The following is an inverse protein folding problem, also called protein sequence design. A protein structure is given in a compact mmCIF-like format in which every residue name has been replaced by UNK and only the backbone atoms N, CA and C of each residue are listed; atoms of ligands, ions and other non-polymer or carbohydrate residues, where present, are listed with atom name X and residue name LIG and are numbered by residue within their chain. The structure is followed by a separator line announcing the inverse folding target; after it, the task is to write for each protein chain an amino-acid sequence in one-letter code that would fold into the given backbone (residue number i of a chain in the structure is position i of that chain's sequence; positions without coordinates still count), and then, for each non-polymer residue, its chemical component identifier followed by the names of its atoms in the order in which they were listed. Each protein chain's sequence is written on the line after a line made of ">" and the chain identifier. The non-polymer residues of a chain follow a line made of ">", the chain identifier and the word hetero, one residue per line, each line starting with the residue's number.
data_IF_364705727784
#
_entry.id   IF_364705727784
#
_cell.length_a   1.000
_cell.length_b   1.000
_cell.length_c   1.000
_cell.angle_alpha   90.00
_cell.angle_beta   90.00
_cell.angle_gamma   90.00
#
_symmetry.space_group_name_H-M   'P 1'
#
loop_
_entity.id
_entity.type
_entity.pdbx_description
1 polymer ?
#
# COMPACT_ATOMS: atom_id res chain seq x y z
N UNK A 1 4.39 5.83 -1.46
CA UNK A 1 3.21 5.71 -1.18
C UNK A 1 2.35 4.67 -2.02
N UNK A 2 1.49 4.29 -1.82
CA UNK A 2 0.13 3.51 -2.25
C UNK A 2 -0.56 4.50 -2.82
N UNK A 3 -0.57 4.68 -4.21
CA UNK A 3 -1.36 5.69 -4.65
C UNK A 3 -2.76 4.94 -5.26
N UNK A 4 -3.72 5.69 -5.00
CA UNK A 4 -5.17 5.89 -5.75
C UNK A 4 -4.53 5.72 -7.18
N UNK A 5 -5.15 4.37 -7.88
CA UNK A 5 -4.58 3.99 -9.04
C UNK A 5 -5.78 3.65 -9.68
N UNK A 6 -6.82 3.94 -9.39
CA UNK A 6 -8.34 3.99 -10.18
C UNK A 6 -8.80 5.77 -10.12
N UNK A 7 -8.69 5.92 -11.48
CA UNK A 7 -9.47 7.19 -12.10
C UNK A 7 -10.24 7.10 -12.87
N UNK A 8 -11.28 8.01 -12.64
CA UNK A 8 -12.07 8.34 -14.07
C UNK A 8 -11.27 9.29 -15.18
N UNK A 9 -11.03 8.84 -16.31
CA UNK A 9 -10.46 9.34 -17.83
C UNK A 9 -11.46 10.35 -18.05
N UNK A 10 -11.35 11.53 -18.21
CA UNK A 10 -12.17 12.74 -18.65
C UNK A 10 -11.51 13.28 -19.76
N UNK A 11 -12.42 13.41 -21.18
CA UNK A 11 -12.00 14.68 -21.96
C UNK A 11 -12.44 15.87 -20.98
N UNK A 12 -13.21 16.29 -20.41
CA UNK A 12 -13.44 17.48 -19.51
C UNK A 12 -12.23 18.04 -19.30
N UNK A 13 -12.44 19.77 -19.72
CA UNK A 13 -10.98 20.37 -19.28
C UNK A 13 -10.20 20.45 -17.96
N UNK A 14 -9.55 19.84 -17.83
CA UNK A 14 -8.64 19.74 -16.61
C UNK A 14 -7.49 20.88 -16.59
N UNK A 15 -7.48 22.11 -16.05
CA UNK A 15 -6.00 23.03 -16.06
C UNK A 15 -5.50 23.11 -14.75
N UNK A 16 -4.68 24.02 -14.56
CA UNK A 16 -4.64 24.20 -13.53
C UNK A 16 -5.52 25.50 -12.60
N UNK A 17 -5.54 25.11 -12.12
CA UNK A 17 -6.42 25.82 -11.06
C UNK A 17 -8.18 25.69 -10.69
N UNK A 18 -7.85 23.98 -11.56
CA UNK A 18 -9.17 23.20 -11.41
C UNK A 18 -9.58 22.16 -10.35
N UNK A 19 -7.96 21.48 -10.18
CA UNK A 19 -7.43 20.59 -8.88
C UNK A 19 -8.14 21.13 -8.05
N UNK A 20 -8.92 19.74 -7.24
CA UNK A 20 -9.62 19.72 -6.07
C UNK A 20 -11.40 20.02 -6.61
N UNK A 21 -11.83 20.40 -7.52
CA UNK A 21 -12.74 21.00 -8.02
C UNK A 21 -13.74 19.82 -8.30
N UNK A 22 -15.06 19.74 -8.50
CA UNK A 22 -15.96 18.76 -8.79
C UNK A 22 -16.06 18.44 -9.87
N UNK A 23 -16.00 16.88 -10.39
CA UNK A 23 -16.33 16.59 -11.75
C UNK A 23 -18.33 16.24 -11.55
N UNK A 24 -18.77 16.82 -12.16
CA UNK A 24 -20.21 16.28 -12.36
C UNK A 24 -20.84 16.21 -13.85
N UNK A 25 -21.81 15.01 -13.56
CA UNK A 25 -22.80 14.83 -15.15
C UNK A 25 -23.34 15.44 -15.10
N UNK A 26 -24.17 15.30 -16.37
CA UNK A 26 -24.93 16.58 -16.83
C UNK A 26 -26.40 16.35 -16.17
N UNK A 27 -26.41 15.80 -15.04
CA UNK A 27 -27.73 15.93 -14.39
C UNK A 27 -27.28 16.62 -12.50
N UNK A 28 -25.99 17.08 -12.90
CA UNK A 28 -25.34 18.03 -11.60
C UNK A 28 -24.73 17.25 -10.12
N UNK A 29 -25.07 16.04 -10.53
CA UNK A 29 -24.63 15.02 -9.36
C UNK A 29 -23.26 14.82 -10.10
N UNK A 30 -22.42 14.92 -8.28
CA UNK A 30 -20.78 14.91 -8.45
C UNK A 30 -20.21 13.26 -8.31
N UNK A 31 -19.92 13.25 -9.63
CA UNK A 31 -18.67 11.77 -10.14
C UNK A 31 -17.37 11.59 -9.74
N UNK A 32 -16.77 12.66 -9.30
CA UNK A 32 -15.44 12.42 -9.31
C UNK A 32 -14.96 14.15 -8.20
N UNK A 33 -13.89 14.24 -8.28
CA UNK A 33 -12.83 15.22 -7.46
C UNK A 33 -11.63 15.48 -8.67
N UNK A 34 -11.48 16.62 -9.07
CA UNK A 34 -10.38 16.56 -10.12
C UNK A 34 -9.25 16.25 -9.66
N UNK A 35 -8.34 15.68 -10.14
CA UNK A 35 -7.26 15.29 -9.29
C UNK A 35 -5.36 15.97 -10.15
N UNK A 36 -5.65 15.65 -11.27
CA UNK A 36 -4.35 15.92 -12.13
C UNK A 36 -4.71 15.48 -13.61
N UNK A 37 -3.59 16.44 -13.87
CA UNK A 37 -4.01 16.33 -15.83
C UNK A 37 -2.43 15.35 -16.39
N UNK A 38 -2.59 14.60 -17.16
CA UNK A 38 -1.91 13.79 -17.87
C UNK A 38 -1.11 14.87 -18.97
N UNK A 39 -0.20 15.34 -18.52
CA UNK A 39 0.67 16.93 -19.98
C UNK A 39 2.60 16.60 -19.85
N UNK A 40 2.69 16.31 -20.77
CA UNK A 40 3.85 16.15 -21.03
C UNK A 40 4.92 17.91 -20.71
N UNK A 41 3.64 18.96 -21.35
CA UNK A 41 4.20 20.05 -21.40
C UNK A 41 3.20 21.03 -20.54
N UNK A 42 2.73 20.84 -19.40
CA UNK A 42 1.93 20.95 -18.53
C UNK A 42 0.43 21.68 -18.85
N UNK A 43 0.28 21.80 -20.39
CA UNK A 43 -1.14 22.29 -20.85
C UNK A 43 -1.85 20.81 -20.96
N UNK A 44 -3.41 21.31 -21.09
CA UNK A 44 -4.17 20.18 -21.33
C UNK A 44 -3.99 19.46 -22.75
N UNK A 45 -3.76 18.14 -22.59
CA UNK A 45 -3.58 17.29 -23.70
C UNK A 45 -5.09 16.58 -24.10
N UNK A 46 -6.33 16.76 -23.60
CA UNK A 46 -7.14 16.13 -23.65
C UNK A 46 -7.12 15.12 -23.23
N UNK A 47 -6.57 14.81 -21.89
CA UNK A 47 -7.00 13.69 -21.05
C UNK A 47 -7.01 14.16 -19.52
N UNK A 48 -7.77 14.55 -18.47
CA UNK A 48 -8.35 14.98 -17.22
C UNK A 48 -8.32 13.50 -16.58
N UNK A 49 -8.00 13.42 -15.04
CA UNK A 49 -8.04 12.58 -14.58
C UNK A 49 -8.83 12.93 -12.96
N UNK A 50 -9.78 12.69 -12.73
CA UNK A 50 -10.51 12.65 -11.02
C UNK A 50 -10.86 11.66 -10.52
N UNK A 51 -10.38 11.47 -9.31
CA UNK A 51 -10.81 10.47 -8.62
C UNK A 51 -12.47 10.56 -7.85
N UNK A 52 -12.38 9.05 -8.46
CA UNK A 52 -14.39 8.27 -8.39
C UNK A 52 -14.98 8.99 -6.64
N UNK A 53 -16.06 9.19 -6.46
CA UNK A 53 -16.86 9.58 -5.52
C UNK A 53 -16.74 8.51 -4.54
N UNK A 54 -17.42 7.07 -4.83
CA UNK A 54 -16.82 5.81 -4.01
C UNK A 54 -15.78 5.86 -3.52
N UNK A 55 -14.46 6.10 -3.70
CA UNK A 55 -13.33 6.23 -2.94
C UNK A 55 -12.85 7.53 -2.69
N UNK A 56 -13.62 8.87 -2.83
CA UNK A 56 -13.20 9.93 -2.21
C UNK A 56 -14.64 9.47 -0.48
N UNK A 57 -15.75 9.30 -0.57
CA UNK A 57 -16.53 9.17 -0.01
C UNK A 57 -15.93 8.23 1.62
N UNK A 58 -14.99 7.59 1.40
CA UNK A 58 -14.54 6.86 2.38
C UNK A 58 -12.68 7.54 3.22
N UNK A 59 -12.55 8.03 1.80
CA UNK A 59 -11.60 8.88 2.18
C UNK A 59 -11.22 10.29 2.95
N UNK A 60 -12.37 10.98 2.89
CA UNK A 60 -13.06 12.28 3.43
C UNK A 60 -13.71 12.01 4.93
N UNK A 61 -14.08 10.63 5.26
CA UNK A 61 -14.93 10.29 6.05
C UNK A 61 -13.58 9.95 6.94
N UNK A 62 -12.82 9.27 6.99
CA UNK A 62 -11.60 8.63 7.41
C UNK A 62 -10.60 10.19 7.70
N UNK A 63 -10.66 11.10 6.89
CA UNK A 63 -9.80 12.17 7.33
C UNK A 63 -10.78 13.19 8.26
N UNK A 64 -12.21 13.54 8.02
CA UNK A 64 -12.93 13.86 9.33
C UNK A 64 -12.80 13.36 10.57
N UNK A 65 -12.53 11.62 10.67
CA UNK A 65 -12.83 11.38 11.72
C UNK A 65 -11.69 10.66 12.40
N UNK A 66 -10.62 10.41 11.83
CA UNK A 66 -9.14 10.54 12.22
C UNK A 66 -8.12 11.30 11.93
N UNK A 67 -8.42 11.94 11.63
CA UNK A 67 -7.35 12.91 10.63
C UNK A 67 -6.54 12.32 9.59
N UNK A 68 -6.60 10.89 9.26
CA UNK A 68 -5.53 10.65 8.44
C UNK A 68 -6.62 9.21 7.72
N UNK A 69 -6.19 8.73 6.41
CA UNK A 69 -6.82 7.66 5.90
C UNK A 69 -6.40 6.47 6.13
N UNK A 70 -7.33 5.22 7.08
CA UNK A 70 -7.40 4.09 6.69
C UNK A 70 -7.36 3.48 6.47
N UNK A 71 -6.13 2.86 5.55
CA UNK A 71 -5.77 2.13 3.84
C UNK A 71 -5.62 0.29 4.72
N UNK A 72 -6.50 -0.40 4.09
CA UNK A 72 -6.57 -1.83 4.42
C UNK A 72 -5.90 -2.39 3.15
N UNK A 73 -4.90 -3.23 3.43
CA UNK A 73 -4.07 -3.92 2.37
C UNK A 73 -4.53 -5.16 2.41
N UNK A 74 -4.18 -6.22 1.57
CA UNK A 74 -3.92 -7.06 1.54
C UNK A 74 -2.65 -8.47 1.66
N UNK A 75 -1.79 -7.55 1.85
CA UNK A 75 -0.44 -7.82 2.14
C UNK A 75 0.00 -8.56 1.07
N UNK A 76 -0.03 -8.76 -0.25
CA UNK A 76 0.89 -9.59 -1.36
C UNK A 76 1.44 -8.89 -2.06
N UNK A 77 2.26 -9.43 -2.59
CA UNK A 77 2.42 -8.67 -3.75
C UNK A 77 2.10 -9.83 -5.10
N UNK A 78 1.70 -9.07 -5.90
CA UNK A 78 1.43 -9.60 -7.21
C UNK A 78 1.74 -8.78 -8.74
N UNK A 79 0.91 -9.60 -10.08
CA UNK A 79 0.80 -8.75 -11.07
C UNK A 79 -0.58 -9.17 -11.83
N UNK A 80 -0.81 -8.44 -12.49
CA UNK A 80 -2.11 -8.68 -13.28
C UNK A 80 -1.87 -10.00 -14.54
N UNK A 81 -3.01 -11.28 -14.56
CA UNK A 81 -3.19 -11.85 -15.70
C UNK A 81 -4.13 -11.44 -16.68
N UNK A 82 -3.98 -11.72 -17.83
CA UNK A 82 -4.60 -11.44 -18.98
C UNK A 82 -4.30 -10.39 -20.04
N UNK A 83 -5.12 -10.44 -20.97
CA UNK A 83 -4.79 -9.49 -22.33
C UNK A 83 -4.58 -7.83 -22.47
N UNK A 84 -5.02 -7.25 -21.22
CA UNK A 84 -5.43 -5.90 -21.24
C UNK A 84 -4.30 -5.50 -20.91
N UNK A 85 -2.91 -6.05 -21.05
CA UNK A 85 -1.68 -5.02 -20.27
C UNK A 85 -1.47 -3.92 -21.83
N UNK A 86 -0.69 -3.06 -21.34
CA UNK A 86 0.36 -2.20 -21.93
C UNK A 86 1.39 -2.22 -21.67
N UNK A 87 1.94 -4.15 -22.21
CA UNK A 87 3.15 -4.70 -21.50
C UNK A 87 3.48 -4.91 -23.40
N UNK A 88 5.06 -4.94 -22.91
CA UNK A 88 5.71 -5.49 -24.10
C UNK A 88 5.25 -6.60 -24.59
N UNK A 89 5.00 -6.99 -26.14
CA UNK A 89 4.43 -8.36 -26.30
C UNK A 89 4.95 -9.43 -25.70
N UNK A 90 6.42 -9.82 -25.68
CA UNK A 90 6.85 -10.85 -24.94
C UNK A 90 6.07 -11.29 -23.21
N UNK A 91 6.12 -10.34 -22.28
CA UNK A 91 5.72 -10.08 -21.12
C UNK A 91 4.32 -10.61 -21.22
N UNK A 92 3.45 -9.56 -22.30
CA UNK A 92 2.00 -10.01 -22.18
C UNK A 92 2.18 -11.92 -22.47
N UNK A 93 2.50 -12.57 -23.64
CA UNK A 93 2.46 -13.77 -23.78
C UNK A 93 3.04 -14.68 -22.48
N UNK A 94 3.63 -14.12 -21.84
CA UNK A 94 4.44 -15.20 -20.83
C UNK A 94 3.12 -15.14 -19.51
N UNK A 95 2.46 -13.88 -19.64
CA UNK A 95 1.33 -13.79 -18.54
C UNK A 95 0.24 -14.35 -19.09
N UNK A 96 -0.34 -14.64 -20.44
CA UNK A 96 -1.38 -15.74 -20.97
C UNK A 96 -0.97 -16.69 -20.85
N UNK A 97 0.36 -17.31 -20.99
CA UNK A 97 0.56 -18.84 -20.92
C UNK A 97 0.69 -19.44 -19.48
N UNK A 98 0.81 -18.12 -18.74
CA UNK A 98 0.53 -18.36 -16.98
C UNK A 98 -0.97 -18.40 -16.71
N UNK A 99 -1.76 -17.82 -17.14
CA UNK A 99 -3.21 -17.43 -17.02
C UNK A 99 -3.73 -19.70 -17.61
N UNK A 100 -3.06 -19.65 -18.65
CA UNK A 100 -3.84 -21.01 -19.42
C UNK A 100 -3.38 -22.32 -18.49
N UNK A 101 -1.70 -22.59 -18.11
CA UNK A 101 -1.62 -23.28 -16.93
C UNK A 101 -2.52 -23.05 -15.69
N UNK A 102 -2.65 -22.08 -15.27
CA UNK A 102 -3.72 -21.67 -13.84
C UNK A 102 -5.41 -22.12 -13.95
N UNK A 103 -5.43 -22.28 -15.36
CA UNK A 103 -7.01 -22.32 -15.70
C UNK A 103 -8.18 -20.81 -15.69
N UNK A 104 -7.24 -19.71 -15.94
CA UNK A 104 -8.15 -18.56 -15.71
C UNK A 104 -7.57 -17.81 -16.92
N UNK A 105 -8.51 -16.75 -17.13
CA UNK A 105 -8.18 -15.70 -18.19
C UNK A 105 -7.58 -14.78 -17.56
N UNK A 106 -7.91 -14.04 -16.54
CA UNK A 106 -7.53 -12.90 -16.21
C UNK A 106 -7.61 -13.14 -14.96
N UNK A 107 -6.93 -12.01 -13.85
CA UNK A 107 -7.03 -12.23 -12.37
C UNK A 107 -5.99 -11.19 -12.03
N UNK A 108 -6.05 -11.39 -10.45
CA UNK A 108 -4.43 -10.53 -9.66
C UNK A 108 -3.92 -11.98 -9.62
N UNK A 109 -2.42 -12.85 -10.11
CA UNK A 109 -1.70 -13.51 -9.61
C UNK A 109 -0.87 -13.20 -8.55
N UNK A 110 -0.86 -14.12 -7.34
CA UNK A 110 -0.09 -13.68 -5.97
C UNK A 110 1.15 -14.23 -6.51
N UNK A 111 2.12 -13.12 -6.49
CA UNK A 111 3.74 -13.94 -6.56
C UNK A 111 4.25 -14.25 -5.08
N UNK A 112 3.47 -13.27 -3.71
CA UNK A 112 4.50 -13.46 -2.67
C UNK A 112 3.63 -13.13 -1.34
N UNK A 113 3.06 -13.58 -0.32
CA UNK A 113 2.43 -13.32 0.59
C UNK A 113 3.31 -12.59 1.90
N UNK A 114 2.60 -11.29 2.09
CA UNK A 114 3.43 -10.74 2.89
C UNK A 114 3.36 -11.60 4.82
N UNK A 115 4.35 -11.33 5.18
CA UNK A 115 4.35 -12.41 6.50
C UNK A 115 3.32 -11.11 7.35
N UNK A 116 2.78 -11.77 8.16
CA UNK A 116 1.75 -10.57 9.43
C UNK A 116 0.80 -10.41 8.39
N UNK A 117 1.16 -9.82 7.05
CA UNK A 117 -0.36 -9.21 6.35
C UNK A 117 -1.59 -9.75 6.59
N UNK A 118 -2.77 -9.39 6.16
CA UNK A 118 -3.90 -9.86 5.68
C UNK A 118 -4.16 -11.38 5.12
N UNK A 119 -3.66 -11.53 4.13
CA UNK A 119 -3.15 -12.78 3.84
C UNK A 119 -2.35 -13.77 3.88
N UNK A 120 -1.91 -13.65 4.75
CA UNK A 120 -0.69 -14.32 5.77
C UNK A 120 -1.26 -15.29 6.19
N UNK A 121 -1.21 -17.30 6.09
CA UNK A 121 -1.85 -17.86 6.36
C UNK A 121 -3.03 -18.40 5.78
N UNK A 122 -3.62 -17.64 4.95
CA UNK A 122 -4.65 -18.12 4.12
C UNK A 122 -4.24 -17.77 2.43
N UNK A 123 -3.67 -17.11 1.78
CA UNK A 123 -3.48 -17.26 0.61
C UNK A 123 -1.89 -17.41 0.31
N UNK A 124 -1.21 -17.88 -0.65
CA UNK A 124 -0.33 -18.58 -1.11
C UNK A 124 0.09 -17.87 -2.61
N UNK A 125 1.14 -18.28 -3.03
CA UNK A 125 1.70 -17.85 -4.23
C UNK A 125 1.12 -18.51 -5.67
N UNK A 126 1.12 -18.35 -6.29
CA UNK A 126 0.19 -18.90 -7.53
C UNK A 126 -1.24 -18.97 -7.41
N UNK A 127 -1.85 -18.46 -6.11
CA UNK A 127 -3.14 -18.32 -6.09
C UNK A 127 -3.92 -16.71 -7.30
N UNK A 128 -4.93 -17.12 -8.09
CA UNK A 128 -5.05 -16.12 -8.58
C UNK A 128 -6.38 -15.27 -8.17
N UNK A 129 -6.51 -14.24 -7.80
CA UNK A 129 -7.46 -13.62 -7.58
C UNK A 129 -8.36 -13.07 -8.32
N UNK A 130 -9.72 -13.43 -8.25
CA UNK A 130 -11.03 -13.33 -9.32
C UNK A 130 -11.57 -12.19 -8.94
N UNK A 131 -11.69 -12.26 -7.31
CA UNK A 131 -13.15 -11.26 -6.51
C UNK A 131 -12.94 -11.16 -4.90
N UNK A 132 -12.87 -9.77 -4.71
CA UNK A 132 -12.61 -9.07 -3.54
C UNK A 132 -14.36 -8.55 -3.07
N UNK A 133 -14.76 -8.78 -1.75
CA UNK A 133 -15.92 -8.20 -1.13
C UNK A 133 -17.86 -8.19 -1.91
N UNK A 134 -17.06 -9.18 -3.13
CA UNK A 134 -18.61 -9.40 -3.80
C UNK A 134 -18.21 -8.77 -5.20
N UNK A 135 -16.86 -8.05 -5.29
CA UNK A 135 -16.63 -7.90 -6.74
C UNK A 135 -15.92 -8.63 -7.56
N UNK A 136 -16.11 -8.54 -8.62
CA UNK A 136 -14.98 -9.20 -9.47
C UNK A 136 -13.54 -8.30 -9.29
N UNK A 137 -12.61 -9.20 -9.72
CA UNK A 137 -11.34 -8.18 -10.25
C UNK A 137 -10.39 -9.29 -11.34
N UNK A 138 -10.56 -8.29 -12.32
CA UNK A 138 -9.78 -9.05 -13.56
C UNK A 138 -8.55 -8.17 -13.86
N UNK A 139 -7.78 -7.14 -12.84
CA UNK A 139 -6.35 -6.57 -13.04
C UNK A 139 -6.31 -5.84 -11.52
N UNK A 140 -5.17 -5.56 -11.22
CA UNK A 140 -4.41 -4.95 -10.12
C UNK A 140 -5.17 -4.07 -9.85
N UNK A 141 -5.96 -2.86 -10.59
CA UNK A 141 -6.29 -1.89 -10.58
C UNK A 141 -7.57 -2.04 -9.79
N UNK A 142 -8.48 -3.30 -9.94
CA UNK A 142 -9.41 -3.34 -9.36
C UNK A 142 -9.41 -4.25 -8.08
N UNK A 143 -8.56 -4.96 -7.52
CA UNK A 143 -8.43 -5.12 -6.45
C UNK A 143 -8.19 -3.91 -5.82
N UNK A 144 -7.06 -3.22 -5.95
CA UNK A 144 -6.86 -1.65 -5.34
C UNK A 144 -8.13 -0.67 -4.87
N UNK A 145 -8.89 -0.32 -5.62
CA UNK A 145 -10.19 -0.12 -5.90
C UNK A 145 -11.20 -0.78 -4.42
N UNK A 146 -10.88 -1.77 -4.91
CA UNK A 146 -12.28 -2.64 -4.00
C UNK A 146 -11.57 -2.38 -2.78
N UNK A 147 -10.47 -2.99 -2.67
CA UNK A 147 -9.36 -2.37 -1.11
C UNK A 147 -9.53 -1.12 -0.68
N UNK A 148 -9.29 -0.20 -1.55
CA UNK A 148 -9.65 1.35 -1.11
C UNK A 148 -11.52 1.52 -0.58
N UNK A 149 -12.13 1.06 -0.36
CA UNK A 149 -13.31 1.09 -0.01
C UNK A 149 -13.84 0.45 1.92
N UNK A 150 -12.40 -0.42 2.18
CA UNK A 150 -12.47 -0.92 3.19
C UNK A 150 -11.28 -0.09 4.08
N UNK A 151 -11.38 -0.67 5.62
CA UNK A 151 -10.83 -0.16 6.61
C UNK A 151 -9.86 -1.31 7.16
N UNK A 152 -8.62 -1.37 7.53
CA UNK A 152 -8.11 -2.24 9.30
C UNK A 152 -9.04 -2.11 9.92
N UNK A 153 -9.36 -3.65 9.89
CA UNK A 153 -10.24 -4.49 10.99
C UNK A 153 -11.97 -4.93 10.32
N UNK A 154 -12.06 -4.58 9.21
CA UNK A 154 -12.91 -5.13 7.52
C UNK A 154 -12.73 -6.37 7.46
N UNK A 155 -13.89 -7.66 7.53
CA UNK A 155 -13.82 -8.85 7.10
C UNK A 155 -14.35 -8.81 5.93
N UNK A 156 -13.43 -9.51 5.04
CA UNK A 156 -13.78 -9.21 3.80
C UNK A 156 -13.92 -11.07 3.01
N UNK A 157 -14.12 -11.14 2.35
CA UNK A 157 -14.58 -12.25 1.26
C UNK A 157 -13.24 -12.71 -0.07
N UNK A 158 -12.52 -12.94 -0.16
CA UNK A 158 -11.77 -13.16 -1.05
C UNK A 158 -11.79 -13.97 -1.93
N UNK A 159 -12.41 -13.99 -3.67
CA UNK A 159 -12.08 -15.29 -4.45
C UNK A 159 -11.21 -15.97 -5.12
N UNK A 160 -10.52 -16.90 -5.20
CA UNK A 160 -9.32 -17.02 -6.14
C UNK A 160 -9.38 -18.45 -6.83
N UNK A 161 -8.91 -18.58 -7.96
CA UNK A 161 -8.41 -19.56 -7.96
C UNK A 161 -6.95 -20.29 -7.75
N UNK A 162 -7.27 -21.35 -7.28
CA UNK A 162 -6.40 -22.57 -6.62
C UNK A 162 -6.25 -23.70 -7.33
N UNK A 163 -5.23 -23.89 -7.61
CA UNK A 163 -5.09 -25.26 -8.55
C UNK A 163 -6.27 -26.30 -9.64
N UNK A 164 -6.23 -24.96 -10.27
CA UNK A 164 -7.55 -25.42 -11.33
C UNK A 164 -9.06 -24.88 -10.82
N UNK A 165 -9.15 -24.45 -9.58
CA UNK A 165 -10.31 -24.59 -8.62
C UNK A 165 -10.82 -23.03 -8.05
N UNK A 166 -11.86 -22.64 -8.34
CA UNK A 166 -12.20 -21.93 -7.41
C UNK A 166 -12.70 -21.93 -5.90
N UNK A 167 -12.13 -20.86 -5.19
CA UNK A 167 -12.23 -21.46 -3.71
C UNK A 167 -12.65 -19.97 -2.87
N UNK A 168 -12.71 -19.82 -2.32
CA UNK A 168 -13.63 -18.34 -1.52
C UNK A 168 -12.71 -18.58 -0.07
N UNK A 169 -12.22 -17.09 0.76
CA UNK A 169 -11.73 -17.25 2.12
C UNK A 169 -12.08 -15.87 2.61
N UNK A 170 -12.93 -16.11 4.05
CA UNK A 170 -12.93 -14.87 4.82
C UNK A 170 -11.03 -14.22 5.26
N UNK A 171 -11.13 -13.17 5.21
CA UNK A 171 -10.02 -12.49 5.99
C UNK A 171 -10.26 -11.63 6.33
N UNK A 172 -9.49 -10.98 7.71
CA UNK A 172 -9.29 -9.76 8.44
C UNK A 172 -8.75 -8.81 7.88
N UNK A 173 -8.77 -7.45 6.54
CA UNK A 173 -8.01 -6.52 6.29
C UNK A 173 -7.23 -6.08 7.80
N UNK A 174 -5.62 -5.58 6.93
CA UNK A 174 -4.64 -5.22 8.30
C UNK A 174 -4.55 -3.51 7.53
N UNK A 175 -3.76 -2.71 8.65
CA UNK A 175 -3.43 -1.77 7.63
C UNK A 175 -1.62 -2.00 7.10
N UNK A 176 -0.42 -1.03 7.10
CA UNK A 176 0.77 -0.88 7.07
C UNK A 176 2.00 -1.89 7.61
N UNK A 177 1.03 -1.69 9.03
CA UNK A 177 1.68 -2.17 10.38
C UNK A 177 1.02 -3.54 10.53
N UNK A 178 0.68 -4.33 9.66
CA UNK A 178 0.28 -5.94 9.83
C UNK A 178 -0.74 -6.27 10.93
N UNK A 179 -1.54 -5.09 11.59
CA UNK A 179 -2.72 -4.68 12.41
C UNK A 179 -3.98 -4.12 12.07
N UNK A 180 -5.26 -4.22 12.85
CA UNK A 180 -5.88 -3.82 12.58
C UNK A 180 -6.53 -2.60 13.73
N UNK A 181 -5.80 -1.58 14.06
CA UNK A 181 -5.81 -0.39 14.65
C UNK A 181 -5.87 0.54 14.04
N UNK A 182 -6.31 1.49 14.34
CA UNK A 182 -6.49 2.94 13.88
C UNK A 182 -5.43 3.56 13.56
N UNK A 183 -4.79 3.45 12.41
CA UNK A 183 -3.35 5.02 12.42
C UNK A 183 -4.10 6.38 12.71
N UNK A 184 -3.07 6.93 13.59
CA UNK A 184 -3.49 8.23 13.85
C UNK A 184 -2.28 9.21 13.15
N UNK A 185 -1.46 8.68 12.66
CA UNK A 185 -0.10 9.28 12.25
C UNK A 185 -0.17 8.79 10.84
N UNK A 186 -0.27 10.32 10.05
CA UNK A 186 0.21 9.68 8.26
C UNK A 186 1.45 9.81 8.13
N UNK A 187 2.39 10.19 9.18
CA UNK A 187 3.80 9.50 9.03
C UNK A 187 4.14 8.39 8.94
N UNK A 188 3.49 7.56 9.74
CA UNK A 188 3.73 5.75 9.54
C UNK A 188 3.45 5.29 8.55
N UNK A 189 2.19 5.68 7.66
CA UNK A 189 2.01 5.28 6.38
C UNK A 189 2.93 5.93 5.55
N UNK A 190 3.78 6.63 5.57
CA UNK A 190 4.45 7.60 4.49
C UNK A 190 6.24 6.60 5.01
N UNK A 191 5.92 5.72 5.56
CA UNK A 191 7.12 5.23 6.23
C UNK A 191 7.31 4.03 4.96
N UNK A 192 5.90 3.25 4.95
CA UNK A 192 5.93 2.06 4.11
C UNK A 192 6.36 0.86 4.70
N UNK A 193 6.32 0.72 5.63
CA UNK A 193 6.96 -0.59 6.89
C UNK A 193 6.17 -1.09 8.15
N UNK A 194 6.52 -2.25 8.61
CA UNK A 194 5.99 -2.69 9.37
C UNK A 194 6.91 -3.01 10.58
N UNK A 195 6.23 -2.78 12.04
CA UNK A 195 7.33 -2.71 12.89
C UNK A 195 6.83 -3.81 14.35
N UNK A 196 7.69 -4.14 15.20
CA UNK A 196 7.28 -5.15 16.12
C UNK A 196 8.47 -5.02 17.27
N UNK A 197 8.40 -4.28 18.64
CA UNK A 197 9.35 -4.92 19.51
C UNK A 197 9.99 -6.21 18.91
N UNK A 198 11.88 -5.62 19.14
CA UNK A 198 12.59 -7.12 19.49
C UNK A 198 11.54 -8.35 19.92
N UNK A 199 11.66 -9.37 19.52
CA UNK A 199 11.23 -10.68 20.59
C UNK A 199 12.62 -10.79 21.55
N UNK A 200 12.25 -11.16 22.66
CA UNK A 200 13.19 -11.73 23.83
C UNK A 200 14.42 -12.70 23.45
N UNK A 201 13.52 -13.52 22.34
CA UNK A 201 15.17 -14.26 21.95
C UNK A 201 15.64 -13.55 21.49
N UNK A 202 15.65 -12.57 20.28
CA UNK A 202 16.47 -12.10 19.36
C UNK A 202 17.13 -11.16 20.20
N UNK A 203 16.44 -10.60 21.30
CA UNK A 203 17.03 -9.33 22.62
C UNK A 203 18.37 -10.62 22.79
N UNK A 204 18.66 -11.85 23.41
CA UNK A 204 19.38 -12.36 23.65
C UNK A 204 20.15 -12.92 23.09
N UNK A 205 20.06 -13.60 22.08
CA UNK A 205 21.16 -13.44 20.77
C UNK A 205 22.05 -12.33 20.56
N UNK A 206 21.08 -11.09 20.06
CA UNK A 206 21.53 -9.97 19.64
C UNK A 206 22.82 -9.22 20.91
N UNK A 207 22.58 -9.96 22.33
CA UNK A 207 22.76 -8.75 23.63
C UNK A 207 22.21 -7.39 23.36
N UNK A 208 20.85 -7.52 22.89
CA UNK A 208 20.13 -6.15 22.96
C UNK A 208 19.48 -5.72 24.43
N UNK A 209 19.02 -4.40 24.68
CA UNK A 209 17.84 -4.12 25.67
C UNK A 209 16.66 -4.05 24.85
N UNK A 210 16.67 -3.16 23.99
CA UNK A 210 15.94 -2.72 23.04
C UNK A 210 15.94 -2.93 21.55
N UNK A 211 14.87 -2.71 21.12
CA UNK A 211 14.63 -2.48 19.60
C UNK A 211 13.73 -2.71 18.95
N UNK A 212 13.20 -2.26 17.75
CA UNK A 212 12.04 -2.06 16.57
C UNK A 212 12.27 -2.97 15.70
N UNK A 213 12.32 -4.51 14.97
CA UNK A 213 12.12 -5.12 13.73
C UNK A 213 11.47 -4.73 13.06
N UNK A 214 12.13 -4.37 11.47
CA UNK A 214 11.13 -4.14 10.39
C UNK A 214 11.05 -5.37 10.37
N UNK A 215 9.25 -5.80 9.83
CA UNK A 215 8.72 -7.25 9.84
C UNK A 215 8.27 -7.30 8.36
N UNK A 216 8.12 -6.02 7.75
CA UNK A 216 7.84 -5.71 6.56
C UNK A 216 8.21 -4.68 5.92
N UNK A 217 8.32 -4.67 4.38
CA UNK A 217 8.67 -3.22 3.81
C UNK A 217 7.91 -3.39 2.94
N UNK A 218 7.22 -2.24 2.45
CA UNK A 218 6.34 -1.76 1.19
C UNK A 218 7.07 -0.26 0.74
N UNK A 219 6.07 -0.36 -0.87
CA UNK A 219 6.37 1.05 -0.98
C UNK A 219 6.60 2.00 -0.12
N UNK A 220 7.21 2.69 -0.24
CA UNK A 220 7.58 4.10 1.01
C UNK A 220 8.53 4.41 1.09
N UNK A 221 9.05 5.02 1.74
CA UNK A 221 10.16 5.94 2.48
C UNK A 221 11.49 5.03 2.92
N UNK A 222 10.57 3.82 3.70
CA UNK A 222 11.48 2.99 3.91
C UNK A 222 12.49 2.38 2.93
N UNK A 223 11.44 2.00 2.15
CA UNK A 223 12.09 1.22 0.42
C UNK A 223 12.92 1.79 0.23
N UNK A 224 12.43 3.19 -0.45
CA UNK A 224 13.55 4.05 -0.79
C UNK A 224 14.77 4.61 -0.55
N UNK A 225 14.84 4.45 1.24
CA UNK A 225 16.04 4.21 2.00
C UNK A 225 17.09 2.91 2.01
N UNK A 226 16.60 2.15 1.12
CA UNK A 226 17.40 0.70 0.82
C UNK A 226 17.33 0.17 2.30
N UNK A 227 15.84 0.42 3.11
CA UNK A 227 15.84 -0.20 4.37
C UNK A 227 15.36 -1.91 4.34
N UNK A 228 15.50 -2.91 4.89
CA UNK A 228 14.79 -4.12 4.52
C UNK A 228 14.02 -4.78 5.67
N UNK A 229 13.06 -5.65 5.61
CA UNK A 229 12.82 -6.64 6.14
C UNK A 229 14.51 -6.96 7.29
N UNK A 230 13.69 -7.29 8.16
CA UNK A 230 14.23 -7.67 9.71
C UNK A 230 15.65 -6.93 9.94
N UNK A 231 15.75 -5.59 9.74
CA UNK A 231 17.09 -4.62 10.37
C UNK A 231 16.05 -4.43 11.58
N UNK A 232 16.92 -3.89 12.57
CA UNK A 232 16.49 -4.00 13.74
C UNK A 232 17.17 -2.65 13.75
N UNK A 233 15.61 -1.61 14.08
CA UNK A 233 16.08 0.08 14.48
C UNK A 233 16.19 0.04 15.91
N UNK A 234 17.34 0.34 16.17
CA UNK A 234 17.86 0.83 17.75
C UNK A 234 17.44 2.31 18.06
N UNK A 235 18.28 3.19 17.11
CA UNK A 235 17.72 4.78 17.64
C UNK A 235 17.14 5.32 16.50
N UNK A 236 16.40 6.02 16.45
CA UNK A 236 16.31 7.31 15.59
C UNK A 236 16.07 9.00 15.82
N UNK A 237 17.40 9.31 15.23
CA UNK A 237 17.15 10.72 15.81
C UNK A 237 17.82 10.98 17.02
N UNK A 238 18.59 9.86 17.09
CA UNK A 238 19.24 9.60 18.31
C UNK A 238 18.52 9.22 19.67
N UNK A 239 17.71 9.15 19.48
CA UNK A 239 16.16 8.62 20.83
C UNK A 239 16.00 6.92 20.57
N UNK A 240 16.19 6.18 21.52
CA UNK A 240 16.33 4.90 21.47
C UNK A 240 14.49 4.47 21.39
N UNK A 241 14.71 3.20 20.49
CA UNK A 241 13.49 2.52 19.97
C UNK A 241 13.02 1.60 20.48
N UNK A 242 11.90 1.62 21.84
CA UNK A 242 11.68 0.83 22.70
C UNK A 242 10.66 -0.22 22.18
N UNK A 243 9.41 0.92 21.46
CA UNK A 243 7.95 0.70 20.97
C UNK A 243 7.38 1.42 19.98
N UNK A 244 7.04 1.16 18.96
CA UNK A 244 6.08 1.99 17.89
C UNK A 244 5.75 3.21 18.06
N UNK A 245 5.70 3.46 19.43
CA UNK A 245 5.03 4.83 20.20
C UNK A 245 6.10 5.53 19.81
N UNK A 246 7.63 5.62 20.06
CA UNK A 246 8.54 5.88 20.12
C UNK A 246 9.05 6.36 18.88
N UNK A 247 8.94 5.34 17.82
CA UNK A 247 8.91 5.56 16.21
C UNK A 247 7.51 6.71 15.50
N UNK A 248 6.60 6.29 16.64
CA UNK A 248 5.80 7.40 15.91
C UNK A 248 6.10 9.42 16.26
N UNK A 249 6.60 9.14 17.66
CA UNK A 249 6.89 10.29 18.12
C UNK A 249 7.80 11.01 17.66
N UNK A 250 8.82 10.51 16.96
CA UNK A 250 10.18 10.54 16.51
C UNK A 250 9.73 11.29 15.41
N UNK A 251 8.78 10.30 14.35
CA UNK A 251 8.73 10.78 13.26
C UNK A 251 7.66 11.99 12.67
N UNK A 252 7.18 11.77 13.75
CA UNK A 252 5.82 13.68 13.98
C UNK A 252 7.11 14.85 14.16
N UNK A 253 7.66 14.61 15.22
CA UNK A 253 8.91 15.46 15.15
C UNK A 253 9.77 15.95 14.18
N UNK A 254 10.28 14.97 13.42
CA UNK A 254 10.93 15.05 11.79
C UNK A 254 10.53 15.38 11.01
N UNK A 255 8.98 15.12 10.53
CA UNK A 255 7.95 16.03 10.10
C UNK A 255 7.50 17.46 9.67
N UNK A 256 7.95 17.77 10.82
CA UNK A 256 7.59 19.37 11.34
C UNK A 256 8.92 19.55 11.42
N UNK A 257 10.18 19.28 11.27
CA UNK A 257 11.49 20.02 11.03
C UNK A 257 11.93 20.33 9.66
N UNK A 258 12.56 21.65 9.49
CA UNK A 258 12.93 21.79 8.44
C UNK A 258 13.40 20.93 7.17
N UNK A 259 14.41 20.00 7.60
CA UNK A 259 15.19 19.03 7.39
C UNK A 259 13.84 18.05 6.75
N UNK A 260 13.15 17.63 7.29
CA UNK A 260 11.58 16.93 7.17
C UNK A 260 12.95 15.32 7.24
N UNK A 261 14.05 15.26 7.51
CA UNK A 261 14.67 13.91 7.55
C UNK A 261 14.89 13.14 8.78
N UNK A 262 14.75 11.84 8.61
CA UNK A 262 14.80 10.51 10.04
C UNK A 262 16.07 9.74 10.06
N UNK A 263 16.46 10.05 10.62
CA UNK A 263 18.20 9.18 10.88
C UNK A 263 17.60 8.08 11.96
N UNK A 264 18.08 7.12 11.05
CA UNK A 264 18.21 5.65 11.62
C UNK A 264 19.31 4.79 11.99
N UNK A 265 19.63 4.19 13.21
CA UNK A 265 20.84 3.65 13.60
C UNK A 265 20.23 2.25 13.76
N UNK A 266 21.09 1.20 13.60
CA UNK A 266 20.72 0.09 13.56
C UNK A 266 21.33 -1.37 13.17
N UNK A 267 20.67 -2.30 13.29
CA UNK A 267 21.57 -4.01 12.86
C UNK A 267 20.42 -4.70 12.29
N UNK A 268 20.91 -5.62 11.15
CA UNK A 268 20.92 -6.71 11.17
C UNK A 268 20.85 -7.59 12.37
N UNK A 269 20.23 -9.12 12.08
CA UNK A 269 20.54 -10.32 12.99
C UNK A 269 21.58 -10.99 12.95
N UNK A 270 22.34 -10.74 11.39
CA UNK A 270 23.94 -11.22 11.09
C UNK A 270 24.92 -10.44 12.27
N UNK A 271 24.53 -9.42 13.30
CA UNK A 271 25.11 -8.15 13.71
C UNK A 271 25.68 -7.30 13.15
N UNK A 272 25.69 -7.07 11.45
CA UNK A 272 25.95 -5.98 10.82
C UNK A 272 24.86 -4.95 10.94
N UNK A 273 26.23 -3.64 11.30
CA UNK A 273 25.48 -2.64 11.67
C UNK A 273 25.60 -1.62 10.69
N UNK A 274 23.94 -0.65 10.52
CA UNK A 274 23.72 0.44 9.47
C UNK A 274 23.37 1.52 9.55
N UNK A 275 23.61 2.51 8.89
CA UNK A 275 22.83 3.79 9.08
C UNK A 275 21.95 4.07 8.00
N UNK A 276 20.88 4.90 8.22
CA UNK A 276 20.02 5.36 6.98
C UNK A 276 19.42 6.75 7.53
N UNK A 277 19.28 7.27 6.29
CA UNK A 277 18.65 9.13 6.56
C UNK A 277 17.81 8.74 5.43
N UNK A 278 16.23 8.75 5.78
CA UNK A 278 15.14 8.38 5.97
C UNK A 278 14.40 9.85 4.98
N UNK A 279 14.52 10.10 3.83
CA UNK A 279 13.92 11.83 3.08
C UNK A 279 11.92 11.71 3.84
N UNK A 280 11.76 12.37 4.41
CA UNK A 280 10.42 12.49 4.72
C UNK A 280 10.05 13.66 3.56
N UNK A 281 10.34 14.04 2.69
CA UNK A 281 10.34 15.29 2.13
C UNK A 281 8.74 14.91 1.45
N UNK A 282 7.53 15.22 0.59
CA UNK A 282 6.20 14.79 -0.09
C UNK A 282 6.78 15.41 -1.43
N UNK A 283 6.72 14.42 -2.34
CA UNK A 283 6.96 15.11 -4.03
C UNK A 283 5.78 15.42 -4.22
#
# INVERSE_FOLDING_TARGET
>A
AANIQSFIQTDAAINQGNSGGALVNARGELVGINAMLYSPTGAYSGYGFAIPTSIMTKVVADLKQFGTVQRALLGITGTTLGTDLQMDERLAEEMKKKADELGVKEGVLVAEVVEGGSAAGILKSDDVIIGLGGKKVHKFSDLQEALAKHRPGDKVKVKVVRDKKEKEFELTLKNSQGNTKVVKDAGMELLGAAFKPVSSELKRQLNLGYGLEVTGVSNGKMADAGIRKGFIILKANNVQMKSVEDLEKVLKAATQSPDQVLFITGMFPSGKRASYAVDLTQE
#
